data_IF_527036425172
#
_entry.id   IF_527036425172
#
_cell.length_a   1.000
_cell.length_b   1.000
_cell.length_c   1.000
_cell.angle_alpha   90.00
_cell.angle_beta   90.00
_cell.angle_gamma   90.00
#
_symmetry.space_group_name_H-M   'P 1'
#
loop_
_entity.id
_entity.type
_entity.pdbx_description
1 polymer ?
#
# COMPACT_ATOMS: atom_id res chain seq x y z
N UNK A 1 -18.61 -31.00 -9.79
CA UNK A 1 -18.39 -29.44 -9.35
C UNK A 1 -18.92 -29.04 -11.07
N UNK A 2 -19.34 -27.90 -11.19
CA UNK A 2 -19.34 -26.59 -11.94
C UNK A 2 -18.15 -25.85 -11.46
N UNK A 3 -17.08 -25.88 -11.54
CA UNK A 3 -16.24 -24.74 -11.73
C UNK A 3 -16.25 -23.70 -12.48
N UNK A 4 -17.33 -22.38 -12.07
CA UNK A 4 -17.53 -21.34 -12.45
C UNK A 4 -16.27 -20.76 -12.94
N UNK A 5 -15.74 -21.18 -14.26
CA UNK A 5 -14.47 -20.66 -15.34
C UNK A 5 -14.27 -18.87 -14.81
N UNK A 6 -15.28 -18.37 -14.57
CA UNK A 6 -15.63 -16.82 -14.51
C UNK A 6 -15.00 -16.32 -12.73
N UNK A 7 -15.38 -17.25 -12.15
CA UNK A 7 -14.55 -16.74 -10.71
C UNK A 7 -13.25 -17.51 -10.76
N UNK A 8 -12.76 -18.62 -11.05
CA UNK A 8 -11.56 -19.11 -11.24
C UNK A 8 -10.48 -18.07 -11.98
N UNK A 9 -10.69 -17.45 -13.39
CA UNK A 9 -9.74 -16.43 -13.93
C UNK A 9 -9.94 -15.21 -13.07
N UNK A 10 -10.81 -14.69 -12.56
CA UNK A 10 -11.03 -13.75 -11.59
C UNK A 10 -10.11 -13.65 -10.72
N UNK A 11 -10.19 -15.10 -9.75
CA UNK A 11 -9.11 -15.02 -8.35
C UNK A 11 -8.03 -15.48 -8.86
N UNK A 12 -7.87 -16.11 -9.95
CA UNK A 12 -6.31 -16.74 -10.70
C UNK A 12 -5.59 -15.45 -10.99
N UNK A 13 -6.47 -14.03 -11.61
CA UNK A 13 -6.21 -12.60 -12.14
C UNK A 13 -5.68 -12.03 -10.64
N UNK A 14 -6.35 -12.06 -9.16
CA UNK A 14 -6.32 -11.14 -8.39
C UNK A 14 -5.53 -11.92 -7.91
N UNK A 15 -4.74 -12.94 -7.60
CA UNK A 15 -4.00 -13.24 -6.99
C UNK A 15 -2.59 -13.57 -7.42
N UNK A 16 -2.45 -13.66 -8.95
CA UNK A 16 -1.20 -12.98 -9.69
C UNK A 16 -1.07 -11.88 -9.54
N UNK A 17 -1.94 -10.84 -10.20
CA UNK A 17 -1.85 -9.35 -9.92
C UNK A 17 -1.41 -8.83 -9.17
N UNK A 18 -2.84 -8.96 -8.08
CA UNK A 18 -2.12 -8.73 -6.21
C UNK A 18 -0.29 -8.70 -6.08
N UNK A 19 -0.03 -10.47 -6.43
CA UNK A 19 0.66 -11.03 -5.68
C UNK A 19 2.09 -10.16 -6.24
N UNK A 20 2.01 -10.16 -7.58
CA UNK A 20 3.03 -9.46 -8.64
C UNK A 20 3.48 -7.58 -8.09
N UNK A 21 2.41 -7.40 -8.13
CA UNK A 21 1.76 -6.29 -7.75
C UNK A 21 2.67 -5.76 -6.23
N UNK A 22 2.52 -6.48 -5.33
CA UNK A 22 3.12 -6.23 -4.16
C UNK A 22 4.11 -6.64 -3.49
N UNK A 23 4.63 -7.45 -4.81
CA UNK A 23 6.70 -8.21 -4.48
C UNK A 23 7.31 -7.10 -5.34
N UNK A 24 6.79 -6.42 -6.36
CA UNK A 24 7.18 -5.40 -7.55
C UNK A 24 7.12 -4.12 -6.38
N UNK A 25 6.34 -3.48 -5.68
CA UNK A 25 6.80 -2.74 -4.83
C UNK A 25 7.82 -2.81 -3.87
N UNK A 26 7.68 -4.10 -2.97
CA UNK A 26 8.29 -4.27 -1.71
C UNK A 26 9.56 -4.30 -2.92
N UNK A 27 9.90 -5.35 -3.52
CA UNK A 27 11.63 -5.16 -4.27
C UNK A 27 12.24 -3.68 -5.51
N UNK A 28 11.29 -3.16 -5.53
CA UNK A 28 11.91 -1.98 -6.74
C UNK A 28 11.42 -0.66 -5.89
N UNK A 29 10.03 -0.13 -5.71
CA UNK A 29 9.72 0.74 -5.63
C UNK A 29 9.99 1.43 -4.18
N UNK A 30 9.51 0.61 -3.16
CA UNK A 30 10.58 0.82 -1.72
C UNK A 30 11.49 1.13 -1.17
N UNK A 31 12.59 0.53 -2.29
CA UNK A 31 13.84 0.55 -2.12
C UNK A 31 14.39 2.30 -2.70
N UNK A 32 13.74 2.91 -3.50
CA UNK A 32 13.75 4.17 -4.21
C UNK A 32 12.58 5.01 -4.02
N UNK A 33 11.84 5.12 -3.01
CA UNK A 33 10.44 6.10 -3.02
C UNK A 33 10.73 7.28 -3.22
N UNK A 34 11.92 7.71 -3.59
CA UNK A 34 12.36 9.18 -3.87
C UNK A 34 12.52 9.41 -5.80
N UNK A 35 12.64 8.41 -6.18
CA UNK A 35 12.16 8.75 -7.90
C UNK A 35 10.67 8.62 -8.47
N UNK A 36 9.91 8.25 -7.56
CA UNK A 36 8.97 7.79 -7.82
C UNK A 36 7.66 9.35 -7.70
N UNK A 37 7.74 9.80 -8.45
CA UNK A 37 7.03 11.17 -8.86
C UNK A 37 5.74 11.35 -7.76
N UNK A 38 4.42 9.62 -8.14
CA UNK A 38 3.27 9.65 -7.46
C UNK A 38 3.57 10.15 -6.11
N UNK A 39 4.36 9.16 -5.12
CA UNK A 39 4.65 9.63 -3.77
C UNK A 39 4.18 11.40 -3.47
N UNK A 40 5.03 12.04 -4.74
CA UNK A 40 4.95 13.28 -4.04
C UNK A 40 3.64 14.25 -4.87
N UNK A 41 2.63 13.24 -5.44
CA UNK A 41 1.87 14.14 -6.83
C UNK A 41 0.11 13.83 -5.67
N UNK A 42 0.33 13.05 -4.88
CA UNK A 42 -0.96 12.81 -3.56
C UNK A 42 -0.77 13.71 -2.42
N UNK A 43 -0.36 15.13 -2.67
CA UNK A 43 -0.34 16.06 -1.81
C UNK A 43 -1.53 17.60 -2.83
N UNK A 44 -2.46 16.72 -2.40
CA UNK A 44 -3.61 17.90 -2.53
C UNK A 44 -5.19 17.02 -2.88
N UNK A 45 -6.27 17.87 -2.73
CA UNK A 45 -7.53 17.67 -3.00
C UNK A 45 -7.64 16.98 -4.43
N UNK A 46 -6.91 17.32 -5.16
CA UNK A 46 -7.46 16.72 -6.35
C UNK A 46 -7.07 15.01 -7.15
N UNK A 47 -6.27 14.61 -5.80
CA UNK A 47 -5.81 13.10 -5.58
C UNK A 47 -7.13 12.55 -5.47
N UNK A 48 -7.96 13.16 -5.25
CA UNK A 48 -9.20 12.53 -4.75
C UNK A 48 -8.72 11.84 -2.96
N UNK A 49 -7.50 11.58 -2.27
CA UNK A 49 -6.86 11.13 -1.38
C UNK A 49 -6.58 12.22 -0.41
N UNK A 50 -7.31 12.20 0.83
CA UNK A 50 -6.75 13.49 2.03
C UNK A 50 -5.62 13.34 2.72
N UNK A 51 -4.90 12.06 2.42
CA UNK A 51 -3.43 12.40 3.23
C UNK A 51 -2.60 12.44 2.33
N UNK A 52 -1.36 13.20 2.13
CA UNK A 52 -0.21 13.55 1.92
C UNK A 52 0.62 11.90 1.59
N UNK A 53 0.51 11.17 2.61
CA UNK A 53 0.95 9.63 3.06
C UNK A 53 0.23 8.95 2.09
N UNK A 54 -0.87 8.75 2.04
CA UNK A 54 -1.63 7.62 1.26
C UNK A 54 -1.71 7.09 0.28
N UNK A 55 -0.60 7.50 -0.55
CA UNK A 55 0.06 6.36 -1.64
C UNK A 55 1.14 5.90 -1.40
N UNK A 56 1.50 5.86 -0.14
CA UNK A 56 2.75 5.21 0.72
C UNK A 56 1.54 3.64 1.16
N UNK A 57 0.23 3.78 0.96
CA UNK A 57 -0.56 2.15 1.57
C UNK A 57 -1.09 2.07 0.65
N UNK A 58 -1.43 2.65 -0.50
CA UNK A 58 -2.38 2.46 -1.21
C UNK A 58 -2.06 1.28 -2.05
N UNK A 59 -0.49 1.11 -2.66
CA UNK A 59 -0.34 0.17 -3.59
C UNK A 59 0.15 -0.58 -3.06
N UNK A 60 1.21 -0.34 -2.07
CA UNK A 60 1.29 -2.20 -1.47
C UNK A 60 0.21 -3.04 -0.75
N UNK A 61 -0.39 -2.22 0.34
CA UNK A 61 -1.51 -2.86 0.94
C UNK A 61 -2.99 -2.71 -0.21
N UNK A 62 -3.13 -2.20 -1.16
CA UNK A 62 -4.40 -2.83 -2.22
C UNK A 62 -3.73 -3.73 -3.02
N UNK A 63 -2.49 -3.80 -3.30
CA UNK A 63 -1.74 -4.64 -4.13
C UNK A 63 -2.11 -6.38 -3.40
N UNK A 64 -1.69 -6.33 -1.76
CA UNK A 64 -1.81 -7.45 -0.96
C UNK A 64 -3.27 -7.75 -0.47
N UNK A 65 -4.01 -6.59 -0.88
CA UNK A 65 -5.83 -6.78 -0.86
C UNK A 65 -6.17 -7.83 -1.55
N UNK A 66 -5.78 -7.23 -2.75
CA UNK A 66 -5.89 -8.35 -4.26
C UNK A 66 -5.46 -9.51 -4.09
N UNK A 67 -3.91 -9.70 -3.84
CA UNK A 67 -3.94 -10.79 -3.63
C UNK A 67 -4.64 -11.96 -2.63
N UNK A 68 -5.07 -11.27 -1.60
CA UNK A 68 -5.06 -11.94 -0.26
C UNK A 68 -6.89 -12.93 -0.78
N UNK A 69 -7.39 -11.51 -1.77
CA UNK A 69 -9.40 -11.58 -1.93
C UNK A 69 -9.32 -13.09 -3.24
N UNK A 70 -8.41 -12.16 -4.17
CA UNK A 70 -7.78 -13.59 -5.27
C UNK A 70 -7.84 -14.88 -4.56
N UNK A 71 -6.98 -15.32 -3.50
CA UNK A 71 -6.82 -16.37 -2.91
C UNK A 71 -8.13 -17.34 -2.41
N UNK A 72 -8.55 -16.35 -1.26
CA UNK A 72 -9.80 -16.43 -0.62
C UNK A 72 -11.44 -17.15 -1.88
N UNK A 73 -11.30 -16.47 -2.83
CA UNK A 73 -12.00 -17.02 -4.14
C UNK A 73 -11.61 -18.21 -4.34
N UNK A 74 -10.80 -18.36 -4.87
CA UNK A 74 -10.04 -19.77 -5.34
C UNK A 74 -10.11 -20.33 -4.03
N UNK A 75 -10.15 -20.41 -2.86
CA UNK A 75 -10.31 -21.27 -1.93
C UNK A 75 -11.81 -22.19 -1.62
N UNK A 76 -12.71 -21.17 -1.94
CA UNK A 76 -14.36 -20.93 -2.18
C UNK A 76 -14.56 -21.64 -3.84
N UNK A 77 -13.74 -22.20 -4.58
CA UNK A 77 -13.97 -23.14 -5.63
C UNK A 77 -13.43 -24.22 -5.58
N UNK A 78 -12.90 -24.53 -4.73
CA UNK A 78 -12.17 -25.93 -4.44
C UNK A 78 -12.53 -26.77 -3.37
N UNK A 79 -13.13 -28.37 -3.38
CA UNK A 79 -13.44 -28.56 -1.93
C UNK A 79 -11.96 -28.98 -0.98
N UNK A 80 -12.10 -27.99 0.08
CA UNK A 80 -10.91 -28.27 0.90
C UNK A 80 -11.17 -29.67 2.06
N UNK A 81 -10.16 -30.14 2.32
CA UNK A 81 -11.29 -30.87 3.70
C UNK A 81 -11.19 -30.23 4.86
N UNK A 82 -12.29 -30.21 5.64
CA UNK A 82 -12.32 -29.93 6.48
C UNK A 82 -11.46 -29.98 7.74
N UNK A 83 -10.29 -30.67 7.92
CA UNK A 83 -9.26 -30.45 8.96
C UNK A 83 -8.61 -29.27 8.58
N UNK A 84 -8.11 -28.91 6.89
CA UNK A 84 -7.49 -27.89 6.79
C UNK A 84 -8.19 -26.48 6.36
N UNK A 85 -9.56 -25.92 6.48
CA UNK A 85 -9.60 -24.87 6.18
C UNK A 85 -9.42 -24.18 7.38
N UNK A 86 -9.52 -24.50 8.98
CA UNK A 86 -9.41 -23.85 9.95
C UNK A 86 -7.65 -23.59 10.09
N UNK A 87 -6.71 -24.07 9.68
CA UNK A 87 -5.87 -23.27 9.87
C UNK A 87 -5.01 -22.56 8.64
N UNK A 88 -5.86 -22.87 7.14
CA UNK A 88 -5.91 -21.75 5.83
C UNK A 88 -6.43 -20.54 6.59
N UNK A 89 -7.57 -20.55 7.41
CA UNK A 89 -9.08 -19.62 7.79
C UNK A 89 -7.82 -18.89 8.87
N UNK A 90 -7.11 -19.41 9.70
CA UNK A 90 -5.93 -18.40 10.61
C UNK A 90 -5.34 -18.45 9.96
N UNK A 91 -4.53 -18.56 9.21
CA UNK A 91 -3.46 -18.02 8.14
C UNK A 91 -3.93 -16.55 7.74
N UNK A 92 -4.68 -16.52 6.72
CA UNK A 92 -5.53 -15.92 5.96
C UNK A 92 -6.17 -14.40 6.78
N UNK A 93 -6.50 -14.96 7.97
CA UNK A 93 -6.86 -13.87 8.87
C UNK A 93 -5.70 -13.24 9.98
N UNK A 94 -5.03 -13.54 10.08
CA UNK A 94 -3.61 -13.11 10.23
C UNK A 94 -3.29 -11.84 8.87
N UNK A 95 -2.78 -12.65 7.51
CA UNK A 95 -2.43 -11.80 6.36
C UNK A 95 -3.42 -10.69 5.89
N UNK A 96 -4.85 -11.05 6.49
CA UNK A 96 -5.88 -9.40 6.10
C UNK A 96 -5.77 -8.56 7.15
N UNK A 97 -5.13 -8.67 8.53
CA UNK A 97 -4.82 -7.93 8.96
C UNK A 97 -4.01 -6.69 8.31
N UNK A 98 -3.09 -6.96 7.66
CA UNK A 98 -2.04 -6.04 7.26
C UNK A 98 -2.80 -5.33 6.20
N UNK A 99 -3.60 -5.68 5.24
CA UNK A 99 -4.27 -4.26 3.98
C UNK A 99 -5.51 -3.50 4.85
N UNK A 100 -5.83 -4.29 5.99
CA UNK A 100 -6.66 -3.56 7.35
C UNK A 100 -5.86 -2.31 7.51
N UNK A 101 -4.81 -2.76 8.18
CA UNK A 101 -3.96 -1.26 8.71
C UNK A 101 -3.63 -0.35 7.77
N UNK A 102 -3.56 -0.93 6.37
CA UNK A 102 -3.42 -0.13 5.49
C UNK A 102 -4.12 0.91 5.02
N UNK A 103 -5.49 0.25 5.16
CA UNK A 103 -6.66 1.44 4.55
C UNK A 103 -6.64 2.64 5.90
N UNK A 104 -6.67 2.49 6.89
CA UNK A 104 -6.73 3.15 7.78
C UNK A 104 -5.66 4.25 7.39
N UNK A 105 -4.73 3.48 7.26
CA UNK A 105 -3.42 4.73 6.68
C UNK A 105 -3.90 5.75 5.77
N UNK A 106 -4.69 5.01 4.51
CA UNK A 106 -5.55 5.75 3.61
C UNK A 106 -6.01 6.93 3.75
N UNK A 107 -7.11 6.65 4.54
CA UNK A 107 -7.44 7.44 5.59
C UNK A 107 -7.15 8.96 6.27
N UNK A 108 -5.89 8.66 6.52
CA UNK A 108 -5.01 9.84 6.90
C UNK A 108 -4.57 9.55 8.23
N UNK A 109 -5.18 8.70 9.20
CA UNK A 109 -4.72 8.18 10.58
C UNK A 109 -3.30 8.20 10.63
N UNK A 110 -2.86 8.64 11.71
CA UNK A 110 -1.30 8.70 12.01
C UNK A 110 -1.25 7.58 12.93
N UNK A 111 -0.95 6.11 12.10
CA UNK A 111 -0.22 5.26 12.46
C UNK A 111 0.83 5.09 12.96
N UNK A 112 0.84 4.72 14.78
CA UNK A 112 2.27 4.98 15.30
C UNK A 112 2.96 3.10 15.03
N UNK A 113 4.15 3.08 15.20
CA UNK A 113 5.18 1.98 15.24
C UNK A 113 4.42 1.31 16.85
N UNK A 114 3.86 0.13 16.80
CA UNK A 114 4.29 -0.98 15.47
C UNK A 114 3.66 -1.45 14.94
N UNK A 115 2.22 -0.56 14.64
CA UNK A 115 1.31 -1.06 13.68
C UNK A 115 1.91 -0.72 12.63
N UNK A 116 2.70 -0.14 12.29
CA UNK A 116 2.65 0.01 10.61
C UNK A 116 4.34 -0.34 10.40
N UNK A 117 4.72 -1.05 9.50
CA UNK A 117 6.24 -1.22 9.14
C UNK A 117 6.68 -0.28 9.49
N UNK A 118 7.89 -0.72 9.65
CA UNK A 118 9.33 0.47 9.92
C UNK A 118 9.90 1.14 8.63
N UNK A 119 9.77 0.52 7.57
CA UNK A 119 9.91 1.21 6.29
C UNK A 119 8.64 2.47 5.75
N UNK A 120 7.95 2.14 5.84
CA UNK A 120 6.84 3.10 6.30
C UNK A 120 7.12 4.84 6.75
N UNK A 121 7.88 4.95 8.28
CA UNK A 121 7.83 5.86 9.06
C UNK A 121 9.05 6.36 8.37
N UNK A 122 10.08 5.59 7.70
CA UNK A 122 11.67 5.99 7.43
C UNK A 122 11.33 7.13 6.04
N UNK A 123 10.00 6.10 4.78
CA UNK A 123 10.01 7.15 3.81
C UNK A 123 9.48 8.35 4.59
N UNK A 124 8.43 8.66 5.30
CA UNK A 124 7.75 9.73 6.18
C UNK A 124 8.81 10.46 6.52
N UNK A 125 9.59 9.93 7.46
CA UNK A 125 10.68 10.92 7.83
C UNK A 125 11.41 11.75 6.32
N UNK A 126 11.74 10.88 5.78
CA UNK A 126 12.81 11.12 4.69
C UNK A 126 11.64 12.75 3.98
N UNK A 127 10.31 11.84 3.56
CA UNK A 127 9.50 13.19 2.73
C UNK A 127 9.33 14.11 3.25
N UNK A 128 9.47 14.38 4.76
CA UNK A 128 9.06 15.76 6.27
C UNK A 128 10.59 16.47 5.99
N UNK A 129 11.49 15.81 5.64
CA UNK A 129 13.01 16.26 5.45
C UNK A 129 13.05 17.37 4.34
N UNK A 130 12.42 16.48 3.34
CA UNK A 130 13.07 17.32 2.56
C UNK A 130 11.84 18.51 1.54
N UNK A 131 10.85 17.71 2.13
CA UNK A 131 9.88 19.22 2.42
C UNK A 131 10.04 20.20 3.52
N UNK A 132 10.86 20.29 4.37
CA UNK A 132 11.84 21.19 4.81
C UNK A 132 12.88 22.26 4.34
N UNK A 133 13.66 21.27 3.19
CA UNK A 133 14.72 22.11 2.30
C UNK A 133 14.05 22.15 1.60
N UNK A 134 12.62 22.12 0.85
CA UNK A 134 12.22 22.83 -0.23
C UNK A 134 11.70 24.31 0.16
N UNK A 135 11.00 24.11 1.45
CA UNK A 135 11.01 25.86 2.29
C UNK A 135 11.37 26.49 2.62
N UNK A 136 12.51 25.89 3.44
CA UNK A 136 13.85 26.80 3.60
C UNK A 136 14.47 27.43 2.09
N UNK A 137 14.71 26.41 0.98
CA UNK A 137 15.03 26.84 -0.58
C UNK A 137 13.88 28.29 -1.19
N UNK A 138 12.84 28.12 -0.69
CA UNK A 138 11.84 29.16 -0.96
C UNK A 138 12.05 30.29 -0.78
N UNK A 139 12.12 30.19 0.46
CA UNK A 139 12.34 31.22 1.88
C UNK A 139 13.80 32.21 1.18
N UNK A 140 14.94 31.12 1.09
CA UNK A 140 16.21 32.10 0.71
C UNK A 140 15.54 32.72 -0.79
N UNK A 141 15.40 32.67 -1.47
CA UNK A 141 15.36 32.79 -2.92
C UNK A 141 14.26 33.97 -2.66
N UNK A 142 13.45 33.89 -1.77
CA UNK A 142 12.18 35.17 -1.94
C UNK A 142 13.51 36.16 -0.87
N UNK A 143 14.14 35.74 -0.18
CA UNK A 143 15.12 37.14 0.92
C UNK A 143 16.20 37.66 0.17
N UNK A 144 16.56 36.54 -1.04
CA UNK A 144 17.79 37.49 -2.02
C UNK A 144 16.74 38.36 -3.03
N UNK A 145 15.71 38.00 -3.59
CA UNK A 145 14.75 38.91 -4.38
C UNK A 145 14.57 39.94 -3.83
N UNK A 146 13.91 40.08 -2.32
CA UNK A 146 13.92 41.38 -1.57
C UNK A 146 14.87 42.09 -0.96
N UNK A 147 16.22 42.01 -1.10
CA UNK A 147 17.46 42.45 -1.00
C UNK A 147 18.17 43.20 -1.99
N UNK A 148 17.32 42.50 -3.48
CA UNK A 148 18.15 43.61 -4.71
C UNK A 148 17.12 44.75 -5.00
#
# INVERSE_FOLDING_TARGET
>A
MNLDPTALLLGIGMLLGGGLGWTFYMKAIRKKPETEEWYDSADGWESGVTDRDASLYLVPFGSLFFFLFGFLMLLSCFTIPDSVKPVLFCVYAVAAALPVIGMIGIMGVPLPWPIVPRWVVDIRKKKRARARERRAAKRAAKRAEKNK
#
